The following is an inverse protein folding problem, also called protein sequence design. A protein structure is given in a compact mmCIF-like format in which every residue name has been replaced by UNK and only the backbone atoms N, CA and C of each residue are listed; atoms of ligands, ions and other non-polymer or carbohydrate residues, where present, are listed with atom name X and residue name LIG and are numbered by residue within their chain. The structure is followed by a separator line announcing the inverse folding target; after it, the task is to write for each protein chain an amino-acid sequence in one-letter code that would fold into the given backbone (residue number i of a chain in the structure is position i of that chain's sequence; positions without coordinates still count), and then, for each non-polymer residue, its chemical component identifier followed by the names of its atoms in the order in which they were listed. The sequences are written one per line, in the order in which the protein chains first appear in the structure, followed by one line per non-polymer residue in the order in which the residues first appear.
data_IF_537403053840
#
_entry.id   IF_537403053840
#
_cell.length_a   1.000
_cell.length_b   1.000
_cell.length_c   1.000
_cell.angle_alpha   90.00
_cell.angle_beta   90.00
_cell.angle_gamma   90.00
#
_symmetry.space_group_name_H-M   'P 1'
#
loop_
_entity.id
_entity.type
_entity.pdbx_description
1 polymer ?
#
# COMPACT_ATOMS: atom_id res chain seq x y z
N UNK A 1 13.59 25.10 4.63
CA UNK A 1 14.12 24.01 5.39
C UNK A 1 15.40 25.09 5.65
N UNK A 2 15.92 26.05 5.10
CA UNK A 2 17.25 27.12 5.46
C UNK A 2 16.88 27.86 6.89
N UNK A 3 15.53 27.31 7.24
CA UNK A 3 15.69 28.43 8.63
C UNK A 3 16.72 27.66 10.08
N UNK A 4 17.87 28.53 10.56
CA UNK A 4 18.45 27.88 11.65
C UNK A 4 18.30 28.22 12.99
N UNK A 5 17.19 28.25 13.46
CA UNK A 5 16.20 28.72 14.42
C UNK A 5 15.35 27.28 14.43
N UNK A 6 15.47 26.34 15.56
CA UNK A 6 14.70 25.35 15.22
C UNK A 6 12.94 25.49 15.86
N UNK A 7 12.80 26.07 16.55
CA UNK A 7 11.60 26.91 16.92
C UNK A 7 10.90 27.39 15.79
N UNK A 8 11.33 28.51 14.85
CA UNK A 8 10.66 29.05 13.91
C UNK A 8 10.54 28.15 12.82
N UNK A 9 11.50 27.30 12.91
CA UNK A 9 11.33 26.05 11.55
C UNK A 9 10.14 25.09 11.87
N UNK A 10 9.57 24.98 12.60
CA UNK A 10 8.87 23.69 13.52
C UNK A 10 7.37 24.93 13.43
N UNK A 11 7.47 26.35 13.69
CA UNK A 11 5.89 27.13 13.50
C UNK A 11 5.68 27.22 12.18
N UNK A 12 7.14 27.26 11.37
CA UNK A 12 6.90 27.19 9.94
C UNK A 12 5.95 25.94 9.37
N UNK A 13 7.06 24.91 9.89
CA UNK A 13 6.18 23.65 8.95
C UNK A 13 5.33 23.50 9.46
N UNK A 14 4.54 23.53 10.72
CA UNK A 14 3.13 23.55 11.31
C UNK A 14 2.30 24.38 10.59
N UNK A 15 2.73 25.41 10.25
CA UNK A 15 1.86 26.52 9.45
C UNK A 15 1.86 25.59 8.03
N UNK A 16 2.83 25.10 7.25
CA UNK A 16 2.68 24.44 6.21
C UNK A 16 2.18 23.58 5.82
N UNK A 17 1.76 22.66 7.06
CA UNK A 17 0.75 21.71 6.96
C UNK A 17 -0.30 21.60 6.83
N UNK A 18 -0.95 22.68 7.39
CA UNK A 18 -1.97 23.63 7.39
C UNK A 18 -2.64 24.14 6.37
N UNK A 19 -1.92 24.96 5.68
CA UNK A 19 -1.65 25.92 4.81
C UNK A 19 -2.27 24.70 3.07
N UNK A 20 -1.20 23.89 3.00
CA UNK A 20 -1.12 22.94 1.77
C UNK A 20 -1.60 22.69 1.59
N UNK A 21 -2.92 21.86 1.73
CA UNK A 21 -4.23 20.80 1.26
C UNK A 21 -5.27 22.42 0.83
N UNK A 22 -4.98 23.41 1.17
CA UNK A 22 -6.43 24.74 1.05
C UNK A 22 -5.61 25.53 -0.19
N UNK A 23 -4.36 25.65 -0.52
CA UNK A 23 -3.45 25.85 -1.80
C UNK A 23 -3.58 25.31 -3.61
N UNK A 24 -4.10 25.79 -4.34
CA UNK A 24 -3.78 25.71 -5.63
C UNK A 24 -2.34 25.84 -6.35
N UNK A 25 -1.76 26.81 -5.63
CA UNK A 25 -0.53 26.95 -6.13
C UNK A 25 0.67 25.97 -7.14
N UNK A 26 1.20 26.67 -7.93
CA UNK A 26 2.41 25.89 -9.24
C UNK A 26 3.23 24.73 -8.00
N UNK A 27 4.02 24.06 -8.72
CA UNK A 27 5.10 23.36 -7.62
C UNK A 27 5.03 22.67 -6.34
N UNK A 28 3.40 22.50 -5.87
CA UNK A 28 3.18 21.70 -4.44
C UNK A 28 3.71 19.96 -4.80
N UNK A 29 3.76 19.76 -5.93
CA UNK A 29 4.14 18.19 -5.52
C UNK A 29 5.85 18.47 -5.12
N UNK A 30 6.63 19.31 -5.10
CA UNK A 30 8.40 19.57 -4.77
C UNK A 30 8.00 19.07 -3.46
N UNK A 31 7.70 19.94 -2.31
CA UNK A 31 8.17 19.76 -1.45
C UNK A 31 7.17 18.43 -0.68
N UNK A 32 6.47 18.03 -1.74
CA UNK A 32 5.43 16.47 -1.09
C UNK A 32 6.52 15.93 -1.51
N UNK A 33 7.62 15.48 -2.40
CA UNK A 33 8.77 15.31 -2.86
C UNK A 33 9.51 14.35 -1.66
N UNK A 34 9.54 15.69 -1.83
CA UNK A 34 10.59 15.88 -0.32
C UNK A 34 10.36 15.45 1.09
N UNK A 35 9.44 15.35 1.40
CA UNK A 35 8.69 14.87 3.02
C UNK A 35 8.71 13.56 2.58
N UNK A 36 7.96 13.13 1.10
CA UNK A 36 8.47 11.73 0.59
C UNK A 36 9.76 10.72 1.21
N UNK A 37 10.64 11.56 0.63
CA UNK A 37 12.82 11.00 0.67
C UNK A 37 12.67 10.95 1.98
N UNK A 38 12.20 12.27 2.86
CA UNK A 38 13.03 12.41 4.14
C UNK A 38 11.71 10.89 5.02
N UNK A 39 10.62 10.67 4.84
CA UNK A 39 9.70 9.54 5.47
C UNK A 39 10.30 8.38 5.20
N UNK A 40 10.83 8.73 3.91
CA UNK A 40 11.57 6.67 3.65
C UNK A 40 12.81 6.76 4.06
N UNK A 41 13.62 7.94 4.09
CA UNK A 41 14.94 8.29 4.91
C UNK A 41 15.11 8.05 6.66
N UNK A 42 13.97 8.48 6.98
CA UNK A 42 14.32 8.81 8.28
C UNK A 42 12.20 7.97 9.10
N UNK A 43 11.84 6.80 8.47
CA UNK A 43 10.89 6.33 8.81
C UNK A 43 10.22 6.64 10.79
N UNK A 44 11.51 7.02 11.50
CA UNK A 44 11.19 6.60 12.85
C UNK A 44 11.85 8.12 13.64
N UNK A 45 11.45 9.19 12.80
CA UNK A 45 11.74 10.23 12.89
C UNK A 45 10.30 10.87 13.48
N UNK A 46 9.77 11.27 14.96
CA UNK A 46 8.96 12.15 14.83
C UNK A 46 8.56 13.61 14.42
N UNK A 47 9.52 14.42 13.73
CA UNK A 47 9.30 15.60 13.89
C UNK A 47 8.28 15.78 12.75
N UNK A 48 7.83 15.56 11.80
CA UNK A 48 6.64 15.46 11.10
C UNK A 48 5.42 15.46 11.46
N UNK A 49 5.85 14.10 12.17
CA UNK A 49 4.77 13.76 12.72
C UNK A 49 3.51 14.22 13.98
N UNK A 50 4.57 14.97 14.75
CA UNK A 50 3.91 16.14 16.11
C UNK A 50 3.51 17.03 15.11
N UNK A 51 4.06 17.56 13.90
CA UNK A 51 3.22 18.80 13.24
C UNK A 51 2.31 18.55 12.40
N UNK A 52 1.61 17.26 12.19
CA UNK A 52 0.73 17.28 11.96
C UNK A 52 0.69 17.04 10.23
N UNK A 53 1.76 16.04 9.93
CA UNK A 53 2.27 15.32 8.60
C UNK A 53 0.62 14.68 8.31
N UNK A 54 -0.07 13.89 9.05
CA UNK A 54 -0.91 12.83 8.84
C UNK A 54 -2.24 13.29 8.14
N UNK A 55 -2.36 14.71 8.98
CA UNK A 55 -3.77 15.39 8.46
C UNK A 55 -3.39 15.67 7.31
N UNK A 56 -2.07 16.42 7.05
CA UNK A 56 -1.71 17.09 5.92
C UNK A 56 -1.77 16.15 4.66
N UNK A 57 -1.11 14.95 4.84
CA UNK A 57 -1.38 14.00 3.33
C UNK A 57 -2.83 13.51 3.41
N UNK A 58 -3.98 12.99 4.68
CA UNK A 58 -5.25 12.68 4.37
C UNK A 58 -5.71 13.55 3.93
N UNK A 59 -5.76 14.85 3.69
CA UNK A 59 -6.32 16.70 3.27
C UNK A 59 -6.14 15.94 1.59
N UNK A 60 -4.40 15.86 1.42
CA UNK A 60 -3.94 16.04 -0.06
C UNK A 60 -4.55 14.68 -0.75
N UNK A 61 -5.10 13.77 -0.16
CA UNK A 61 -5.55 12.64 -0.94
C UNK A 61 -7.09 12.87 -1.32
N UNK A 62 -7.44 13.07 -0.07
CA UNK A 62 -8.93 13.91 -0.41
C UNK A 62 -9.15 14.55 -1.36
N UNK A 63 -8.25 16.03 -1.76
CA UNK A 63 -8.44 17.08 -2.69
C UNK A 63 -7.98 16.14 -3.89
N UNK A 64 -7.22 15.53 -3.86
CA UNK A 64 -6.81 14.95 -5.42
C UNK A 64 -8.09 13.74 -5.57
N UNK A 65 -8.78 13.28 -5.01
CA UNK A 65 -9.66 12.50 -5.60
C UNK A 65 -11.02 13.41 -5.81
N UNK A 66 -11.24 14.54 -4.92
CA UNK A 66 -12.09 15.23 -5.12
C UNK A 66 -12.31 16.29 -5.77
N UNK A 67 -10.66 16.65 -6.27
CA UNK A 67 -10.97 17.89 -6.93
C UNK A 67 -10.02 17.84 -8.40
N UNK A 68 -10.66 17.02 -9.60
CA UNK A 68 -10.05 16.56 -10.73
C UNK A 68 -9.33 17.94 -11.70
N UNK A 69 -10.04 19.21 -11.25
CA UNK A 69 -9.25 20.17 -11.53
C UNK A 69 -7.71 20.05 -11.41
N UNK A 70 -7.60 20.46 -9.75
CA UNK A 70 -6.41 20.33 -8.76
C UNK A 70 -5.29 19.09 -9.39
N UNK A 71 -5.88 17.92 -9.37
CA UNK A 71 -5.14 16.95 -9.58
C UNK A 71 -4.35 16.56 -10.82
N UNK A 72 -5.37 17.26 -12.11
CA UNK A 72 -5.02 17.69 -13.97
C UNK A 72 -3.89 18.40 -14.09
N UNK A 73 -4.06 19.41 -12.84
CA UNK A 73 -2.87 20.56 -12.49
C UNK A 73 -1.46 20.73 -12.53
N UNK A 74 -0.50 20.96 -13.51
CA UNK A 74 1.20 20.89 -13.15
C UNK A 74 1.39 19.43 -12.92
N UNK A 75 1.93 19.25 -11.72
CA UNK A 75 2.34 17.90 -11.23
C UNK A 75 1.65 16.91 -10.05
N UNK A 76 0.64 17.78 -9.87
CA UNK A 76 -0.36 17.40 -8.93
C UNK A 76 -0.73 15.57 -8.92
N UNK A 77 -0.72 15.26 -9.71
CA UNK A 77 -1.13 13.94 -10.21
C UNK A 77 -0.60 12.68 -9.45
N UNK A 78 0.91 13.43 -8.91
CA UNK A 78 1.60 12.84 -7.95
C UNK A 78 1.39 12.80 -6.48
N UNK A 79 0.85 13.76 -6.65
CA UNK A 79 0.32 13.66 -5.05
C UNK A 79 -0.03 12.90 -3.87
N UNK A 80 -0.86 12.06 -4.55
CA UNK A 80 -2.08 10.96 -3.38
C UNK A 80 -0.83 9.83 -3.52
N UNK A 81 -0.61 9.37 -4.90
CA UNK A 81 0.78 8.78 -4.35
C UNK A 81 1.57 8.93 -3.01
N UNK A 82 2.34 10.36 -3.29
CA UNK A 82 3.16 10.41 -2.35
C UNK A 82 3.01 10.93 -1.21
N UNK A 83 2.00 10.88 -1.06
CA UNK A 83 0.92 11.14 0.48
C UNK A 83 0.58 10.14 1.11
N UNK A 84 -0.06 8.85 0.39
CA UNK A 84 -0.15 7.68 0.56
C UNK A 84 1.37 7.11 1.03
N UNK A 85 2.49 6.78 0.35
CA UNK A 85 3.78 6.17 0.60
C UNK A 85 4.19 7.28 2.03
N UNK A 86 4.16 8.54 2.35
CA UNK A 86 4.40 9.06 3.35
C UNK A 86 3.60 8.44 4.91
N UNK A 87 2.88 8.03 5.17
CA UNK A 87 1.81 7.85 5.93
C UNK A 87 2.02 6.28 6.17
N UNK A 88 2.63 5.77 5.09
CA UNK A 88 2.59 3.96 5.42
C UNK A 88 4.34 4.04 5.82
N UNK A 89 5.23 4.92 5.11
CA UNK A 89 6.45 4.91 5.66
C UNK A 89 6.93 5.16 7.02
N UNK A 90 5.83 6.12 7.60
CA UNK A 90 6.03 6.67 9.08
C UNK A 90 5.63 5.39 10.06
N UNK A 91 4.26 4.88 9.36
CA UNK A 91 3.38 3.95 10.38
C UNK A 91 3.84 2.64 10.12
N UNK A 92 5.19 2.44 9.47
CA UNK A 92 5.90 0.73 9.12
C UNK A 92 6.71 0.21 10.42
N UNK A 93 7.39 1.03 11.52
CA UNK A 93 7.80 0.53 12.63
C UNK A 93 7.20 0.64 13.79
N UNK A 94 6.93 1.77 13.95
CA UNK A 94 5.90 2.35 15.24
C UNK A 94 5.06 2.05 15.93
N UNK A 95 4.47 1.62 16.66
CA UNK A 95 2.81 1.58 16.97
C UNK A 95 1.90 2.77 16.81
N UNK A 96 2.83 3.49 18.02
CA UNK A 96 2.63 5.17 18.34
C UNK A 96 2.16 6.29 16.93
N UNK A 97 2.94 6.07 16.24
CA UNK A 97 2.80 6.34 14.60
C UNK A 97 1.79 6.27 14.42
N UNK A 98 1.73 4.62 13.76
CA UNK A 98 0.61 3.76 13.52
C UNK A 98 -1.07 5.00 14.12
N UNK A 99 -0.93 4.78 15.57
CA UNK A 99 -2.39 5.32 16.71
C UNK A 99 -2.54 6.58 15.52
N UNK A 100 -1.46 7.54 16.09
CA UNK A 100 -1.37 8.96 15.19
C UNK A 100 -1.71 9.16 14.24
N UNK A 101 -1.57 8.23 13.46
CA UNK A 101 -2.39 8.15 11.74
C UNK A 101 -3.73 7.72 11.83
N UNK A 102 -4.00 6.75 12.32
CA UNK A 102 -5.64 6.55 12.49
C UNK A 102 -6.61 7.64 13.74
N UNK A 103 -6.01 8.59 14.47
CA UNK A 103 -6.48 9.08 15.09
C UNK A 103 -6.30 10.92 14.20
N UNK A 104 -5.49 10.85 13.14
CA UNK A 104 -5.24 11.92 12.29
C UNK A 104 -6.53 11.61 10.85
N UNK A 105 -7.26 10.54 10.89
CA UNK A 105 -8.34 10.06 9.87
C UNK A 105 -7.75 9.48 8.80
N UNK A 106 -6.59 8.79 8.21
CA UNK A 106 -6.10 8.57 6.90
C UNK A 106 -6.33 7.01 6.07
N UNK A 107 -7.71 6.11 7.12
CA UNK A 107 -8.02 5.16 6.79
C UNK A 107 -8.84 5.37 5.79
N UNK A 108 -10.07 5.75 5.78
CA UNK A 108 -10.55 6.37 4.31
C UNK A 108 -10.26 7.13 3.21
N UNK A 109 -9.42 8.30 3.24
CA UNK A 109 -8.78 8.46 1.99
C UNK A 109 -7.88 7.06 1.41
N UNK A 110 -7.28 6.56 2.23
CA UNK A 110 -6.37 5.17 1.87
C UNK A 110 -7.58 4.06 1.25
N UNK A 111 -8.74 4.16 1.88
CA UNK A 111 -9.63 3.25 1.40
C UNK A 111 -10.39 3.13 0.12
N UNK A 112 -9.95 4.84 -0.21
CA UNK A 112 -10.98 5.22 -1.58
C UNK A 112 -9.80 4.88 -2.66
N UNK A 113 -8.15 5.28 -2.39
CA UNK A 113 -7.05 4.94 -3.01
C UNK A 113 -7.28 3.53 -3.57
N UNK A 114 -7.59 2.19 -2.11
CA UNK A 114 -7.32 0.92 -2.39
C UNK A 114 -8.66 0.48 -3.30
N UNK A 115 -9.72 1.18 -3.09
CA UNK A 115 -11.12 0.77 -4.61
C UNK A 115 -10.33 1.64 -5.65
N UNK A 116 -9.24 1.70 -6.04
CA UNK A 116 -9.00 2.21 -7.53
C UNK A 116 -9.66 3.32 -7.75
N UNK A 117 -9.56 4.55 -7.30
CA UNK A 117 -10.50 5.31 -7.32
C UNK A 117 -9.61 6.65 -8.54
N UNK A 118 -8.31 6.05 -8.15
CA UNK A 118 -7.39 6.91 -9.33
C UNK A 118 -6.89 5.84 -10.17
N UNK A 119 -5.44 5.16 -9.87
CA UNK A 119 -4.98 4.12 -10.77
C UNK A 119 -4.29 3.03 -9.48
N UNK A 120 -3.77 1.93 -9.90
CA UNK A 120 -2.91 0.87 -9.69
C UNK A 120 -1.72 1.34 -9.14
N UNK A 121 -1.19 2.54 -9.14
CA UNK A 121 -0.32 2.83 -8.25
C UNK A 121 -0.62 3.28 -7.37
N UNK A 122 -1.36 3.92 -6.96
CA UNK A 122 -2.19 4.67 -5.42
C UNK A 122 -2.19 3.62 -5.08
N UNK A 123 -3.33 2.50 -5.45
CA UNK A 123 -3.52 1.22 -4.69
C UNK A 123 -2.33 0.64 -4.02
N UNK A 124 -1.39 0.53 -4.85
CA UNK A 124 -0.17 -0.39 -4.06
C UNK A 124 0.28 0.55 -3.34
N UNK A 125 0.62 1.67 -3.27
CA UNK A 125 1.02 2.45 -1.91
C UNK A 125 0.05 2.77 -0.63
N UNK A 126 -1.55 2.60 -0.78
CA UNK A 126 -2.68 2.40 -0.13
C UNK A 126 -2.72 0.97 0.69
N UNK A 127 -2.27 0.08 -0.35
CA UNK A 127 -2.75 -1.37 0.26
C UNK A 127 -1.34 -1.11 1.35
N UNK A 128 -0.14 -1.00 1.46
CA UNK A 128 1.42 -1.35 2.21
C UNK A 128 0.61 -0.93 3.02
N UNK A 129 0.01 1.08 3.00
CA UNK A 129 -0.22 1.60 4.62
C UNK A 129 -1.09 1.35 5.48
N UNK A 130 -2.25 0.82 4.62
CA UNK A 130 -3.09 -0.18 5.24
C UNK A 130 -3.07 -1.16 6.16
N UNK A 131 -1.84 -2.44 5.48
CA UNK A 131 -0.75 -3.41 5.70
C UNK A 131 -0.56 -2.61 6.74
N UNK A 132 0.51 -1.87 7.17
CA UNK A 132 1.16 -1.50 7.90
C UNK A 132 0.16 -0.94 9.52
N UNK A 133 -0.73 -0.31 8.97
CA UNK A 133 -2.18 0.21 10.19
C UNK A 133 -2.54 -1.07 11.09
N UNK A 134 -3.09 -1.67 9.92
CA UNK A 134 -3.26 -3.54 10.20
C UNK A 134 -2.71 -4.53 10.92
N UNK A 135 -1.26 -4.07 11.17
CA UNK A 135 -0.11 -5.38 11.44
C UNK A 135 0.00 -4.91 13.51
N UNK A 136 -0.68 -3.71 14.02
CA UNK A 136 -0.29 -3.77 15.25
C UNK A 136 -1.87 -3.48 15.85
N UNK A 137 -1.64 -4.23 16.90
CA UNK A 137 -2.94 -4.53 17.95
C UNK A 137 -4.00 -3.35 18.33
N UNK A 138 -3.76 -2.12 18.35
CA UNK A 138 -4.43 -1.15 19.09
C UNK A 138 -4.61 -0.35 17.53
N UNK A 139 -4.00 -0.75 16.33
CA UNK A 139 -4.98 0.18 15.26
C UNK A 139 -5.79 -0.47 14.42
N UNK A 140 -5.53 -2.30 14.29
CA UNK A 140 -6.39 -3.56 14.10
C UNK A 140 -7.94 -3.16 13.62
N UNK A 141 -8.34 -3.31 15.26
CA UNK A 141 -9.97 -2.77 14.96
C UNK A 141 -10.62 -1.69 14.40
N UNK A 142 -9.53 -0.39 14.29
CA UNK A 142 -9.69 0.71 13.08
C UNK A 142 -10.09 0.56 11.64
N UNK A 143 -8.69 -0.54 11.35
CA UNK A 143 -8.50 -0.94 10.05
C UNK A 143 -9.87 -1.87 10.11
N UNK A 144 -10.47 -3.17 10.81
CA UNK A 144 -10.76 -3.85 10.26
C UNK A 144 -12.72 -3.33 10.48
N UNK A 145 -12.94 -2.65 10.88
CA UNK A 145 -13.96 -1.82 10.92
C UNK A 145 -14.99 -1.17 9.89
N UNK A 146 -13.31 -0.89 8.65
CA UNK A 146 -14.07 -0.81 7.64
C UNK A 146 -14.09 -2.19 6.86
N UNK A 147 -15.38 -2.66 6.35
CA UNK A 147 -15.59 -4.18 6.19
C UNK A 147 -15.12 -4.27 4.85
N UNK A 148 -14.92 -3.10 3.79
CA UNK A 148 -14.60 -4.04 2.22
C UNK A 148 -12.97 -3.86 2.55
N UNK A 149 -12.16 -3.48 3.02
CA UNK A 149 -10.44 -3.60 3.52
C UNK A 149 -10.58 -5.45 3.04
N UNK A 150 -10.73 -6.25 3.29
CA UNK A 150 -10.69 -7.54 3.65
C UNK A 150 -10.24 -7.97 2.23
N UNK A 151 -11.81 -7.58 1.75
CA UNK A 151 -12.40 -7.91 0.51
C UNK A 151 -11.75 -7.57 -0.86
N UNK A 152 -11.70 -6.30 -0.64
CA UNK A 152 -10.25 -5.26 -1.90
C UNK A 152 -9.11 -5.87 -1.81
N UNK A 153 -8.46 -6.27 -0.69
CA UNK A 153 -7.32 -7.13 -0.38
C UNK A 153 -7.22 -8.40 -1.33
N UNK A 154 -8.23 -9.35 -1.53
CA UNK A 154 -8.42 -10.40 -1.46
C UNK A 154 -8.40 -10.19 -2.68
N UNK A 155 -9.38 -9.28 -3.63
CA UNK A 155 -9.60 -9.31 -4.66
C UNK A 155 -8.06 -8.53 -5.82
N UNK A 156 -7.25 -7.29 -5.06
CA UNK A 156 -6.45 -7.27 -5.48
C UNK A 156 -5.08 -8.44 -5.30
N UNK A 157 -4.90 -9.00 -4.62
CA UNK A 157 -3.55 -10.25 -4.53
C UNK A 157 -4.38 -11.31 -5.82
N UNK A 158 -5.57 -11.28 -5.72
CA UNK A 158 -5.63 -12.34 -7.40
C UNK A 158 -5.55 -11.69 -8.52
N UNK A 159 -5.45 -9.68 -8.46
CA UNK A 159 -5.40 -9.75 -10.02
C UNK A 159 -4.93 -8.69 -10.41
N UNK A 160 -3.66 -8.63 -8.89
CA UNK A 160 -2.36 -7.36 -9.46
C UNK A 160 -1.55 -7.69 -10.30
N UNK A 161 -1.58 -8.70 -11.27
CA UNK A 161 -0.61 -9.32 -11.83
C UNK A 161 -1.57 -9.02 -13.69
N UNK A 162 -2.56 -9.29 -13.23
CA UNK A 162 -3.56 -8.88 -14.65
C UNK A 162 -3.83 -6.92 -14.77
N UNK A 163 -4.30 -6.31 -13.58
CA UNK A 163 -4.36 -4.95 -13.28
C UNK A 163 -2.88 -4.19 -13.99
N UNK A 164 -1.67 -4.72 -13.69
CA UNK A 164 -0.75 -4.08 -14.45
C UNK A 164 -0.25 -4.39 -15.89
N UNK A 165 -0.79 -5.44 -16.27
CA UNK A 165 -0.55 -6.29 -17.42
C UNK A 165 -1.56 -5.07 -18.58
N UNK A 166 -3.25 -5.12 -18.35
CA UNK A 166 -4.14 -4.35 -18.64
C UNK A 166 -3.55 -3.04 -18.77
N UNK A 167 -3.50 -2.18 -17.60
CA UNK A 167 -3.31 -0.93 -17.61
C UNK A 167 -1.90 -0.68 -17.81
N UNK A 168 -0.92 -1.11 -18.02
CA UNK A 168 0.56 -0.82 -18.43
C UNK A 168 1.22 -1.21 -19.31
N UNK A 169 1.05 -2.36 -19.22
CA UNK A 169 1.99 -3.55 -20.15
C UNK A 169 1.78 -3.99 -21.47
N UNK A 170 0.18 -3.99 -21.86
CA UNK A 170 -0.40 -4.16 -22.95
C UNK A 170 -0.49 -3.36 -24.26
N UNK A 171 -0.51 -1.73 -23.40
CA UNK A 171 -0.70 -0.65 -24.08
C UNK A 171 0.51 0.40 -23.67
N UNK A 172 1.26 -0.11 -24.42
CA UNK A 172 2.89 0.61 -23.89
C UNK A 172 2.50 2.44 -24.19
N UNK A 173 2.06 2.46 -25.79
CA UNK A 173 2.10 4.03 -26.00
C UNK A 173 1.06 4.60 -25.48
N UNK A 174 -0.15 3.77 -24.36
CA UNK A 174 -0.54 5.01 -23.96
C UNK A 174 -0.57 4.49 -22.36
N UNK A 175 0.68 4.47 -22.13
CA UNK A 175 1.31 4.18 -20.52
C UNK A 175 1.35 5.92 -19.79
N UNK A 176 0.80 6.16 -18.78
CA UNK A 176 1.00 7.70 -18.05
C UNK A 176 2.27 8.00 -17.87
N UNK A 177 2.78 9.20 -18.32
CA UNK A 177 3.83 9.54 -18.26
C UNK A 177 4.05 9.47 -16.97
N UNK A 178 3.39 9.63 -15.72
CA UNK A 178 3.74 10.15 -14.06
C UNK A 178 3.75 8.25 -13.52
N UNK A 179 3.17 7.35 -14.51
CA UNK A 179 3.28 6.21 -14.06
C UNK A 179 5.27 5.63 -14.74
N UNK A 180 5.76 6.01 -15.64
CA UNK A 180 6.67 5.94 -16.11
C UNK A 180 7.62 6.63 -15.80
N UNK A 181 7.65 7.67 -14.81
CA UNK A 181 8.19 8.26 -14.31
C UNK A 181 8.42 7.77 -12.88
N UNK A 182 7.24 7.48 -12.16
CA UNK A 182 7.58 7.40 -11.16
C UNK A 182 8.22 5.83 -10.73
N UNK A 183 8.23 4.64 -11.68
CA UNK A 183 9.02 3.40 -11.84
C UNK A 183 10.17 3.54 -12.10
N UNK A 184 10.53 5.27 -12.87
CA UNK A 184 11.88 4.51 -13.24
C UNK A 184 12.30 5.94 -12.66
N UNK A 185 12.33 7.15 -11.81
CA UNK A 185 12.59 8.44 -12.18
C UNK A 185 13.38 8.80 -13.12
N UNK A 186 12.14 8.49 -14.20
CA UNK A 186 12.30 9.66 -15.49
C UNK A 186 14.00 9.10 -16.42
N UNK A 187 14.19 7.69 -15.69
CA UNK A 187 15.51 6.94 -16.25
C UNK A 187 15.12 5.74 -17.28
N UNK A 188 16.13 5.89 -18.13
CA UNK A 188 15.69 4.61 -18.84
C UNK A 188 14.16 4.33 -19.95
N UNK A 189 14.46 3.39 -20.40
CA UNK A 189 13.15 3.47 -21.75
C UNK A 189 12.23 2.20 -21.66
N UNK A 190 11.84 1.70 -22.71
CA UNK A 190 10.38 0.97 -22.34
C UNK A 190 10.40 -0.24 -21.87
N UNK A 191 12.10 -1.31 -21.65
CA UNK A 191 12.06 -2.70 -21.24
C UNK A 191 12.55 -2.06 -19.69
N UNK A 192 13.15 -0.98 -19.60
CA UNK A 192 12.82 -0.10 -17.75
C UNK A 192 11.53 -0.22 -17.56
N UNK A 193 11.46 0.29 -17.82
CA UNK A 193 9.46 0.54 -17.49
C UNK A 193 8.83 -0.79 -17.52
N UNK A 194 9.00 -1.54 -18.64
CA UNK A 194 8.26 -2.65 -17.92
C UNK A 194 8.74 -3.68 -17.05
N UNK A 195 9.85 -3.91 -17.05
CA UNK A 195 10.73 -4.49 -15.69
C UNK A 195 10.36 -4.33 -14.83
N UNK A 196 10.06 -2.70 -14.35
CA UNK A 196 9.34 -2.19 -13.22
C UNK A 196 8.06 -2.27 -12.75
N UNK A 197 7.53 -2.18 -13.62
CA UNK A 197 5.67 -2.44 -14.00
C UNK A 197 5.70 -3.64 -13.37
N UNK A 198 6.64 -4.91 -13.34
CA UNK A 198 6.26 -6.26 -12.93
C UNK A 198 6.70 -6.16 -11.91
N UNK A 199 7.90 -5.77 -11.37
CA UNK A 199 8.56 -6.17 -10.05
C UNK A 199 7.31 -4.82 -8.88
N UNK A 200 6.57 -4.15 -9.52
CA UNK A 200 5.59 -3.38 -8.99
C UNK A 200 4.10 -4.03 -8.97
N UNK A 201 3.52 -4.68 -9.79
CA UNK A 201 3.02 -5.93 -9.92
C UNK A 201 3.14 -6.65 -8.65
N UNK A 202 4.09 -7.28 -9.01
CA UNK A 202 4.08 -8.55 -7.41
C UNK A 202 4.31 -7.65 -6.15
N UNK A 203 4.88 -6.53 -5.95
CA UNK A 203 4.48 -5.64 -4.91
C UNK A 203 2.88 -5.42 -4.38
N UNK A 204 2.58 -4.90 -5.26
CA UNK A 204 0.65 -5.31 -4.92
C UNK A 204 0.24 -6.14 -4.48
N UNK A 205 0.45 -7.53 -4.78
CA UNK A 205 0.42 -8.43 -4.80
C UNK A 205 0.92 -9.23 -3.16
N UNK A 206 2.00 -8.51 -3.13
CA UNK A 206 2.84 -8.65 -1.59
C UNK A 206 2.05 -8.31 -0.63
N UNK A 207 1.86 -6.88 -0.83
CA UNK A 207 1.10 -6.00 -0.05
C UNK A 207 -0.17 -6.32 0.14
N UNK A 208 -0.49 -6.84 -0.58
CA UNK A 208 -2.60 -7.23 -0.44
C UNK A 208 -2.59 -8.64 0.36
N UNK A 209 -1.29 -9.37 -0.18
CA UNK A 209 -1.16 -10.75 1.04
C UNK A 209 -0.93 -10.44 2.42
N UNK A 210 0.22 -9.27 2.97
CA UNK A 210 0.65 -8.78 4.06
C UNK A 210 -0.50 -8.65 4.94
N UNK A 211 -1.16 -7.83 3.98
CA UNK A 211 -2.54 -7.50 4.96
C UNK A 211 -3.92 -8.25 5.23
N UNK A 212 -3.89 -9.14 3.75
CA UNK A 212 -4.78 -10.45 4.39
C UNK A 212 -4.35 -11.02 5.38
N UNK A 213 -2.76 -11.39 5.86
CA UNK A 213 -2.58 -12.39 6.75
C UNK A 213 -2.70 -11.73 8.00
N UNK A 214 -2.58 -10.14 8.39
CA UNK A 214 -2.98 -9.40 9.61
C UNK A 214 -4.27 -9.80 10.02
N UNK A 215 -5.74 -9.90 8.92
CA UNK A 215 -6.93 -10.31 9.32
C UNK A 215 -6.92 -11.92 9.43
N UNK A 216 -6.19 -12.64 8.84
CA UNK A 216 -6.27 -14.28 8.74
C UNK A 216 -5.60 -15.14 10.54
N UNK A 217 -4.73 -14.10 11.14
CA UNK A 217 -4.71 -13.91 12.66
C UNK A 217 -5.99 -14.41 13.55
N UNK A 218 -7.09 -13.53 12.88
CA UNK A 218 -8.13 -13.21 13.56
C UNK A 218 -9.63 -14.63 13.04
N UNK A 219 -9.54 -15.43 14.06
CA UNK A 219 -11.11 -16.50 13.21
C UNK A 219 -12.28 -16.09 12.62
N UNK A 220 -12.77 -15.30 13.12
CA UNK A 220 -13.52 -14.40 12.75
C UNK A 220 -13.76 -14.07 11.54
N UNK A 221 -12.21 -13.82 10.64
CA UNK A 221 -12.31 -13.29 9.03
C UNK A 221 -12.19 -14.58 7.95
N UNK A 222 -12.00 -15.37 9.15
CA UNK A 222 -11.67 -16.74 8.17
C UNK A 222 -12.69 -17.48 6.80
N UNK A 223 -13.90 -17.73 7.96
CA UNK A 223 -14.83 -17.80 6.50
C UNK A 223 -15.12 -17.03 5.25
N UNK A 224 -14.41 -15.52 5.05
CA UNK A 224 -14.12 -15.07 4.32
C UNK A 224 -13.06 -15.09 3.16
N UNK A 225 -11.96 -15.46 3.66
CA UNK A 225 -10.24 -15.81 3.44
C UNK A 225 -10.44 -17.02 3.01
N UNK A 226 -11.06 -18.18 3.42
CA UNK A 226 -11.20 -19.48 2.82
C UNK A 226 -12.35 -19.81 1.80
N UNK A 227 -12.85 -18.84 1.26
CA UNK A 227 -13.41 -18.99 0.32
C UNK A 227 -12.32 -19.52 -1.10
N UNK A 228 -13.47 -20.90 -1.51
CA UNK A 228 -12.45 -22.23 -2.41
C UNK A 228 -11.67 -21.05 -3.94
N UNK A 229 -12.15 -19.80 -4.03
CA UNK A 229 -12.17 -19.14 -5.12
C UNK A 229 -10.50 -18.38 -4.82
N UNK A 230 -10.07 -17.83 -3.78
CA UNK A 230 -9.51 -17.29 -3.07
C UNK A 230 -8.15 -18.48 -3.23
N UNK A 231 -8.54 -19.72 -2.40
CA UNK A 231 -7.80 -20.51 -1.33
C UNK A 231 -7.19 -21.55 -2.81
N UNK A 232 -7.83 -21.44 -3.76
CA UNK A 232 -7.66 -22.58 -4.91
C UNK A 232 -6.13 -21.98 -5.81
N UNK A 233 -6.21 -20.63 -5.52
CA UNK A 233 -5.33 -19.25 -6.01
C UNK A 233 -4.03 -19.29 -5.28
N UNK A 234 -3.97 -19.60 -3.95
CA UNK A 234 -3.32 -19.04 -3.16
C UNK A 234 -1.60 -19.44 -2.95
N UNK A 235 -1.80 -20.52 -3.42
CA UNK A 235 -0.24 -21.50 -3.53
C UNK A 235 0.67 -20.52 -4.75
N UNK A 236 0.20 -20.00 -5.51
CA UNK A 236 0.64 -19.48 -6.89
C UNK A 236 0.77 -17.97 -7.07
N UNK A 237 0.56 -17.57 -5.51
CA UNK A 237 0.68 -16.28 -5.45
C UNK A 237 1.55 -16.12 -4.69
N UNK A 238 2.86 -15.81 -5.51
CA UNK A 238 4.93 -15.75 -4.79
C UNK A 238 4.71 -14.62 -3.94
N UNK A 239 3.91 -13.21 -4.14
CA UNK A 239 4.31 -11.97 -3.65
C UNK A 239 5.31 -11.38 -3.27
N UNK A 240 6.57 -11.73 -3.56
CA UNK A 240 7.38 -11.62 -2.74
C UNK A 240 9.10 -11.90 -3.24
N UNK A 241 9.37 -12.11 -4.31
CA UNK A 241 10.78 -11.23 -4.90
C UNK A 241 11.64 -10.52 -4.34
N UNK A 242 10.96 -9.59 -3.90
CA UNK A 242 11.59 -8.25 -3.29
C UNK A 242 11.40 -8.08 -1.92
N UNK A 243 10.53 -9.20 -1.04
CA UNK A 243 10.29 -9.04 0.15
C UNK A 243 10.01 -10.65 1.03
N UNK A 244 11.57 -10.11 1.52
CA UNK A 244 11.43 -12.24 2.42
C UNK A 244 10.78 -12.05 3.27
N UNK A 245 10.39 -10.91 3.60
CA UNK A 245 9.16 -11.12 4.84
C UNK A 245 8.02 -11.10 4.18
N UNK A 246 7.46 -11.11 3.26
CA UNK A 246 5.87 -11.54 2.64
C UNK A 246 6.10 -13.02 3.61
N UNK A 247 4.66 -12.70 3.94
CA UNK A 247 4.25 -14.31 3.89
C UNK A 247 3.44 -15.06 2.75
N UNK A 248 3.65 -14.66 1.15
CA UNK A 248 3.34 -14.98 0.32
C UNK A 248 2.13 -15.93 0.08
N UNK A 249 1.93 -16.53 -0.85
CA UNK A 249 0.95 -17.42 -0.75
C UNK A 249 0.88 -18.41 0.10
N UNK A 250 2.37 -19.43 0.90
CA UNK A 250 3.01 -20.50 1.03
C UNK A 250 2.24 -19.59 3.28
N UNK A 251 3.43 -18.68 3.00
CA UNK A 251 2.92 -17.87 4.43
C UNK A 251 1.36 -18.23 4.82
N UNK A 252 0.75 -17.35 3.95
CA UNK A 252 -0.67 -17.09 4.41
C UNK A 252 -1.57 -18.16 4.44
N UNK A 253 -1.37 -19.36 3.66
CA UNK A 253 -2.27 -20.86 3.73
C UNK A 253 -1.71 -21.50 5.02
N UNK A 254 -0.09 -21.25 5.77
CA UNK A 254 0.28 -21.17 7.25
C UNK A 254 -0.56 -21.34 8.39
N UNK A 255 -0.55 -19.25 8.19
CA UNK A 255 -1.29 -18.43 9.37
C UNK A 255 -2.95 -18.94 9.29
N UNK A 256 -3.45 -19.28 8.21
CA UNK A 256 -4.86 -20.20 8.02
C UNK A 256 -4.80 -21.31 8.99
N UNK A 257 -3.70 -21.98 8.10
CA UNK A 257 -3.86 -23.78 8.75
C UNK A 257 -3.69 -23.83 10.36
N UNK A 258 -3.01 -22.54 11.58
CA UNK A 258 -3.04 -22.48 12.26
C UNK A 258 -3.97 -22.59 13.30
N UNK A 259 -5.09 -22.11 12.66
CA UNK A 259 -6.58 -21.85 13.01
C UNK A 259 -7.55 -23.20 12.52
N UNK A 260 -8.08 -23.97 13.59
CA UNK A 260 -8.65 -25.15 13.36
C UNK A 260 -9.65 -24.30 11.91
N UNK A 261 -10.50 -23.62 12.41
CA UNK A 261 -11.26 -22.93 11.34
C UNK A 261 -10.77 -23.09 9.85
N UNK A 262 -9.54 -22.84 9.78
CA UNK A 262 -8.87 -22.42 8.67
C UNK A 262 -8.44 -24.07 7.82
N UNK A 263 -8.13 -25.56 8.85
CA UNK A 263 -7.95 -26.10 8.38
C UNK A 263 -8.50 -27.08 7.51
N UNK A 264 -10.11 -27.35 7.93
CA UNK A 264 -10.64 -27.73 6.89
C UNK A 264 -10.77 -27.95 5.39
N UNK A 265 -11.39 -25.98 5.44
CA UNK A 265 -11.71 -25.67 4.20
C UNK A 265 -10.05 -26.03 2.89
N UNK A 266 -8.93 -25.53 3.67
CA UNK A 266 -7.35 -25.98 3.47
C UNK A 266 -7.43 -27.88 3.22
N UNK A 267 -7.71 -28.32 3.58
CA UNK A 267 -7.65 -29.69 3.14
C UNK A 267 -8.54 -29.78 2.17
N UNK A 268 -9.69 -29.53 2.17
CA UNK A 268 -10.94 -29.64 1.16
C UNK A 268 -10.83 -29.79 -0.20
N UNK A 269 -9.54 -29.11 -0.21
CA UNK A 269 -9.21 -28.08 -1.30
C UNK A 269 -7.96 -28.93 -2.09
N UNK A 270 -8.25 -30.23 -3.08
CA UNK A 270 -7.27 -30.78 -3.67
C UNK A 270 -5.86 -30.04 -4.54
N UNK A 271 -5.96 -29.02 -5.24
CA UNK A 271 -5.38 -28.23 -5.40
C UNK A 271 -4.02 -27.64 -4.58
N UNK A 272 -4.63 -27.47 -3.57
CA UNK A 272 -3.35 -26.96 -2.23
C UNK A 272 -2.38 -27.93 -2.08
N UNK A 273 -2.99 -29.69 -2.10
CA UNK A 273 -2.24 -30.48 -1.49
C UNK A 273 -1.18 -30.68 -2.33
N UNK A 274 -1.78 -30.58 -3.46
CA UNK A 274 -0.90 -30.78 -5.12
C UNK A 274 0.58 -29.56 -5.32
N UNK A 275 -0.07 -28.25 -4.86
CA UNK A 275 -0.08 -27.56 -4.82
C UNK A 275 2.06 -27.38 -3.47
N UNK A 276 1.55 -27.59 -2.40
CA UNK A 276 2.03 -28.26 -1.59
C UNK A 276 3.38 -29.47 -1.61
N UNK A 277 2.69 -30.10 -2.35
CA UNK A 277 3.73 -31.17 -2.64
C UNK A 277 4.41 -31.14 -3.72
N UNK A 278 4.27 -30.44 -4.43
CA UNK A 278 4.81 -29.93 -5.89
C UNK A 278 6.19 -29.19 -4.67
N UNK A 279 5.86 -27.78 -3.98
CA UNK A 279 6.44 -27.08 -3.69
C UNK A 279 7.92 -27.93 -2.45
N UNK A 280 7.23 -28.77 -1.88
CA UNK A 280 7.85 -30.11 -1.40
C UNK A 280 9.36 -30.10 -1.74
N UNK A 281 8.93 -30.61 -2.89
CA UNK A 281 9.42 -31.67 -3.92
C UNK A 281 10.80 -30.46 -4.42
N UNK A 282 10.31 -29.67 -4.85
CA UNK A 282 11.67 -28.05 -5.56
C UNK A 282 12.35 -27.79 -4.12
N UNK A 283 13.64 -27.01 -4.86
CA UNK A 283 14.89 -26.93 -4.34
C UNK A 283 14.87 -25.64 -3.73
N UNK A 284 13.24 -25.01 -4.03
CA UNK A 284 13.12 -23.72 -3.47
C UNK A 284 12.95 -23.64 -1.63
N UNK A 285 13.90 -23.01 -1.11
CA UNK A 285 13.98 -22.74 -0.30
C UNK A 285 13.24 -21.09 0.34
N UNK A 286 12.52 -22.20 1.35
CA UNK A 286 11.41 -20.62 1.84
C UNK A 286 11.91 -20.64 3.68
#
# INVERSE_FOLDING_TARGET
MKEANPSKRRASVLKFFRELPCQDDDGQVLPISGLWNTAMAHPNDPEFIELGIFECMSALIWKGLKNRRWLSHDQNIYIPYYAAHIIGSYTMNMEEFAESAVHAGVIPPLVELLRGRLTWVEQRVAVRALGHLATYGNTFPTVASHGEILELSIQLAMSSLEIVYSHFYQYVDRRLSYHCDLLTRGMGGVEMESRKAEEWASQLQCWSLQLINCFAFKPEFLPTICKQEFLTKLPGMWGGLVNENSPAGIGLLRTICHQKLGRGPVASCPGIIEALCNIARSSDDW
#
